data_IF_050011528619
#
_entry.id   IF_050011528619
#
_cell.length_a   1.000
_cell.length_b   1.000
_cell.length_c   1.000
_cell.angle_alpha   90.00
_cell.angle_beta   90.00
_cell.angle_gamma   90.00
#
_symmetry.space_group_name_H-M   'P 1'
#
loop_
_entity.id
_entity.type
_entity.pdbx_description
1 polymer ?
#
# COMPACT_ATOMS: atom_id res chain seq x y z
N UNK A 1 7.43 -8.83 18.00
CA UNK A 1 7.09 -8.39 17.38
C UNK A 1 7.38 -9.24 15.33
N UNK A 2 6.62 -8.93 14.85
CA UNK A 2 6.91 -9.74 13.75
C UNK A 2 7.64 -8.81 12.95
N UNK A 3 8.21 -10.10 12.12
CA UNK A 3 9.22 -9.71 10.91
C UNK A 3 9.06 -9.64 9.81
N UNK A 4 8.31 -8.20 9.75
CA UNK A 4 7.58 -7.76 8.36
C UNK A 4 8.58 -6.94 7.42
N UNK A 5 8.73 -7.54 6.50
CA UNK A 5 9.39 -7.10 5.38
C UNK A 5 8.89 -5.64 5.09
N UNK A 6 9.42 -4.77 4.96
CA UNK A 6 8.91 -3.79 4.29
C UNK A 6 9.11 -2.95 2.91
N UNK A 7 8.34 -3.21 1.93
CA UNK A 7 8.97 -2.49 0.32
C UNK A 7 9.01 -1.29 0.63
N UNK A 8 9.87 -1.09 -0.41
CA UNK A 8 10.11 0.42 -0.51
C UNK A 8 9.95 1.05 -1.87
N UNK A 9 9.42 0.22 -2.86
CA UNK A 9 9.30 0.13 -4.15
C UNK A 9 8.01 0.12 -4.60
N UNK A 10 6.75 0.79 -5.44
CA UNK A 10 5.90 0.76 -6.05
C UNK A 10 5.70 -0.76 -6.54
N UNK A 11 4.62 -1.37 -6.27
CA UNK A 11 4.00 -2.53 -7.36
C UNK A 11 3.75 -2.23 -8.64
N UNK A 12 3.98 -2.76 -9.89
CA UNK A 12 3.74 -2.19 -10.97
C UNK A 12 2.08 -2.76 -11.09
N UNK A 13 1.31 -1.91 -11.95
CA UNK A 13 -0.06 -2.68 -12.28
C UNK A 13 -0.63 -2.29 -13.62
N UNK A 14 -0.79 -3.37 -13.95
CA UNK A 14 -1.52 -3.82 -15.68
C UNK A 14 -2.97 -4.04 -15.51
N UNK A 15 -2.93 -3.80 -17.08
CA UNK A 15 -4.82 -4.25 -16.89
C UNK A 15 -4.71 -5.40 -18.48
N UNK A 16 -5.49 -6.24 -17.93
CA UNK A 16 -5.54 -7.57 -18.94
C UNK A 16 -6.57 -8.30 -18.93
N UNK A 17 -6.80 -8.22 -20.22
CA UNK A 17 -8.04 -8.55 -20.62
C UNK A 17 -9.17 -8.78 -19.49
N UNK A 18 -9.21 -7.56 -19.33
CA UNK A 18 -10.35 -7.35 -18.49
C UNK A 18 -10.21 -7.30 -16.93
N UNK A 19 -9.24 -7.65 -16.46
CA UNK A 19 -8.76 -7.75 -14.78
C UNK A 19 -7.33 -6.82 -15.18
N UNK A 20 -6.99 -6.57 -13.49
CA UNK A 20 -6.14 -5.60 -13.59
C UNK A 20 -5.10 -6.95 -12.50
N UNK A 21 -3.93 -6.49 -12.77
CA UNK A 21 -2.60 -7.15 -12.38
C UNK A 21 -1.55 -6.58 -11.29
N UNK A 22 -2.00 -6.86 -10.45
CA UNK A 22 -0.65 -6.45 -9.55
C UNK A 22 0.81 -6.76 -9.25
N UNK A 23 1.65 -6.59 -9.39
CA UNK A 23 3.02 -7.33 -9.56
C UNK A 23 4.02 -6.70 -8.73
N UNK A 24 5.10 -7.52 -7.72
CA UNK A 24 6.11 -7.20 -7.20
C UNK A 24 5.68 -5.89 -5.81
N UNK A 25 7.12 -6.16 -5.56
CA UNK A 25 7.95 -6.42 -5.45
C UNK A 25 7.91 -7.60 -4.75
N UNK A 26 9.11 -8.32 -4.96
CA UNK A 26 9.19 -9.55 -4.32
C UNK A 26 8.43 -10.84 -5.11
N UNK A 27 7.83 -10.78 -5.90
CA UNK A 27 7.45 -12.07 -6.26
C UNK A 27 5.75 -11.67 -5.81
N UNK A 28 5.39 -10.81 -5.58
CA UNK A 28 3.82 -10.60 -5.01
C UNK A 28 3.37 -10.26 -6.64
N UNK A 29 2.01 -11.12 -6.91
CA UNK A 29 1.25 -11.05 -8.31
C UNK A 29 -0.08 -11.51 -7.89
N UNK A 30 -1.02 -10.78 -8.12
CA UNK A 30 -2.17 -10.24 -7.95
C UNK A 30 -3.32 -10.19 -8.87
N UNK A 31 -3.89 -11.34 -8.89
CA UNK A 31 -5.35 -10.23 -10.26
C UNK A 31 -6.39 -10.42 -9.15
N UNK A 32 -7.09 -9.05 -10.13
CA UNK A 32 -8.51 -8.42 -9.35
C UNK A 32 -8.93 -8.16 -10.24
N UNK A 33 -9.97 -7.84 -10.31
CA UNK A 33 -11.75 -7.83 -11.57
C UNK A 33 -11.23 -6.10 -10.87
N UNK A 34 -12.18 -5.12 -12.04
CA UNK A 34 -11.77 -3.67 -11.77
C UNK A 34 -12.22 -3.23 -10.55
N UNK A 35 -13.44 -3.48 -10.12
CA UNK A 35 -14.19 -3.08 -8.97
C UNK A 35 -13.55 -3.05 -7.91
N UNK A 36 -12.93 -4.26 -7.66
CA UNK A 36 -11.56 -4.69 -6.49
C UNK A 36 -10.50 -4.29 -6.83
N UNK A 37 -10.29 -3.68 -7.82
CA UNK A 37 -8.96 -3.20 -7.79
C UNK A 37 -9.13 -1.64 -7.71
N UNK A 38 -10.32 -1.28 -7.82
CA UNK A 38 -10.79 0.55 -7.58
C UNK A 38 -10.56 0.57 -6.01
N UNK A 39 -11.50 -0.40 -4.99
CA UNK A 39 -11.51 -0.01 -3.61
C UNK A 39 -10.24 -0.56 -3.12
N UNK A 40 -9.11 -1.35 -3.55
CA UNK A 40 -8.56 -1.51 -2.96
C UNK A 40 -7.80 0.01 -2.93
N UNK A 41 -6.98 0.25 -4.42
CA UNK A 41 -6.86 1.31 -4.68
C UNK A 41 -7.14 2.48 -3.65
N UNK A 42 -8.56 2.49 -3.10
CA UNK A 42 -9.10 3.39 -2.36
C UNK A 42 -8.36 3.35 -1.45
N UNK A 43 -8.79 1.91 -0.08
CA UNK A 43 -7.97 1.58 0.79
C UNK A 43 -6.20 1.56 1.19
N UNK A 44 -5.94 1.68 0.18
CA UNK A 44 -4.52 2.07 0.10
C UNK A 44 -4.20 2.97 0.33
N UNK A 45 -4.41 4.26 -0.63
CA UNK A 45 -4.34 5.69 -0.17
C UNK A 45 -4.65 6.60 0.72
N UNK A 46 -6.42 5.79 1.37
CA UNK A 46 -6.39 5.64 3.31
C UNK A 46 -5.23 5.55 4.04
N UNK A 47 -5.17 3.79 3.78
CA UNK A 47 -4.00 3.45 4.75
C UNK A 47 -2.67 4.53 4.59
N UNK A 48 -2.25 4.85 3.45
CA UNK A 48 -0.85 5.15 3.12
C UNK A 48 -0.48 6.58 3.60
N UNK A 49 -1.80 7.62 3.79
CA UNK A 49 -1.69 8.82 4.46
C UNK A 49 -2.14 8.32 5.87
N UNK A 50 -2.98 7.76 6.47
CA UNK A 50 -2.96 7.30 8.07
C UNK A 50 -1.73 6.93 8.55
N UNK A 51 -0.81 6.11 7.71
CA UNK A 51 0.46 5.80 8.09
C UNK A 51 1.62 6.86 7.92
N UNK A 52 1.72 7.76 7.06
CA UNK A 52 2.32 9.05 6.80
C UNK A 52 1.53 10.08 8.44
N UNK A 53 0.67 10.10 8.79
CA UNK A 53 0.03 10.74 9.64
C UNK A 53 1.18 9.96 11.10
N UNK A 54 1.39 8.65 11.47
CA UNK A 54 1.46 8.03 12.35
C UNK A 54 3.28 8.14 12.47
N UNK A 55 4.34 8.30 11.28
CA UNK A 55 5.36 8.10 10.99
C UNK A 55 5.29 9.77 11.81
N UNK A 56 4.62 11.02 11.11
CA UNK A 56 4.87 12.56 11.24
C UNK A 56 4.98 12.30 13.04
N UNK A 57 3.97 11.65 13.38
CA UNK A 57 4.13 11.62 14.92
C UNK A 57 5.04 11.71 15.60
N UNK A 58 5.53 9.90 15.39
CA UNK A 58 6.45 9.45 15.91
C UNK A 58 7.52 9.92 15.77
N UNK A 59 8.08 10.59 14.86
CA UNK A 59 8.98 11.93 14.82
C UNK A 59 9.34 12.63 15.41
N UNK A 60 7.85 13.36 15.40
CA UNK A 60 8.25 15.15 16.30
C UNK A 60 8.37 14.81 18.01
N UNK A 61 8.91 15.34 18.81
CA UNK A 61 9.56 15.59 20.15
C UNK A 61 7.61 15.81 20.68
N UNK A 62 7.35 15.28 20.88
CA UNK A 62 6.14 15.56 21.51
C UNK A 62 6.00 16.46 22.48
N UNK A 63 6.47 17.04 22.76
CA UNK A 63 6.30 17.84 23.72
C UNK A 63 5.44 17.48 24.87
N UNK A 64 5.24 17.14 24.80
CA UNK A 64 4.41 16.89 25.75
C UNK A 64 3.40 17.72 25.77
N UNK A 65 2.86 17.42 25.70
CA UNK A 65 2.50 18.51 25.22
C UNK A 65 2.07 18.02 26.00
#
# INVERSE_FOLDING_TARGET
MSDRKIYHEPSSVTAEDGDVLVLGPDDVHVAMDPDAAEETSNRLLEGSMKARGQRHLRNYPHKAQ
#
